data_IF_599830693292
#
_entry.id   IF_599830693292
#
_cell.length_a   1.000
_cell.length_b   1.000
_cell.length_c   1.000
_cell.angle_alpha   90.00
_cell.angle_beta   90.00
_cell.angle_gamma   90.00
#
_symmetry.space_group_name_H-M   'P 1'
#
loop_
_entity.id
_entity.type
_entity.pdbx_description
1 polymer ?
#
# COMPACT_ATOMS: atom_id res chain seq x y z
N UNK A 1 -11.74 6.49 -9.90
CA UNK A 1 -10.44 7.54 -10.22
C UNK A 1 -9.55 7.11 -9.53
N UNK A 2 -8.17 7.25 -9.96
CA UNK A 2 -6.79 6.81 -9.76
C UNK A 2 -6.41 7.53 -8.53
N UNK A 3 -6.31 7.11 -7.45
CA UNK A 3 -5.50 7.52 -6.27
C UNK A 3 -4.09 8.00 -6.67
N UNK A 4 -3.41 9.13 -5.65
CA UNK A 4 -2.77 9.42 -5.49
C UNK A 4 -2.16 9.78 -4.20
N UNK A 5 -0.93 10.70 -3.92
CA UNK A 5 -0.21 10.61 -2.74
C UNK A 5 -0.90 11.97 -2.10
N UNK A 6 -2.02 12.92 -2.03
CA UNK A 6 -2.51 13.49 -1.70
C UNK A 6 -4.24 12.91 -1.85
N UNK A 7 -4.53 12.30 -2.55
CA UNK A 7 -5.88 11.36 -2.30
C UNK A 7 -6.10 10.49 -2.76
N UNK A 8 -5.90 9.65 -1.13
CA UNK A 8 -6.30 8.50 -0.96
C UNK A 8 -6.69 7.79 -0.11
N UNK A 9 -7.12 6.55 0.01
CA UNK A 9 -8.32 6.37 0.64
C UNK A 9 -7.99 5.93 2.18
N UNK A 10 -8.80 6.34 3.35
CA UNK A 10 -8.61 6.39 4.62
C UNK A 10 -7.89 5.39 5.27
N UNK A 11 -8.14 4.12 4.93
CA UNK A 11 -7.30 2.46 5.35
C UNK A 11 -5.97 2.57 4.94
N UNK A 12 -5.19 3.81 3.78
CA UNK A 12 -3.69 3.88 4.25
C UNK A 12 -3.17 5.23 4.87
N UNK A 13 -4.28 5.79 5.23
CA UNK A 13 -3.52 6.59 6.03
C UNK A 13 -2.50 6.18 7.20
N UNK A 14 -2.71 5.53 7.86
CA UNK A 14 -1.92 4.48 9.02
C UNK A 14 -0.13 4.16 8.60
N UNK A 15 -0.22 4.39 7.23
CA UNK A 15 0.95 3.88 6.12
C UNK A 15 1.83 5.06 6.38
N UNK A 16 3.38 4.45 6.57
CA UNK A 16 4.12 5.84 6.09
C UNK A 16 4.37 5.85 4.58
N UNK A 17 4.56 7.24 4.24
CA UNK A 17 4.56 7.94 2.94
C UNK A 17 5.30 6.75 2.11
N UNK A 18 6.36 6.25 2.01
CA UNK A 18 6.51 5.29 0.75
C UNK A 18 5.77 3.83 0.58
N UNK A 19 5.62 3.57 2.20
CA UNK A 19 4.53 2.54 1.85
C UNK A 19 3.38 2.78 1.09
N UNK A 20 2.87 3.77 1.27
CA UNK A 20 1.90 4.34 1.36
C UNK A 20 1.67 4.51 -0.54
N UNK A 21 2.58 5.55 -0.81
CA UNK A 21 2.94 5.38 -2.45
C UNK A 21 3.10 4.43 -2.78
N UNK A 22 3.93 3.02 -2.45
CA UNK A 22 3.74 1.79 -3.54
C UNK A 22 2.52 0.78 -2.93
N UNK A 23 1.41 1.44 -1.90
CA UNK A 23 -0.17 0.88 -1.80
C UNK A 23 -0.69 1.50 -3.09
N UNK A 24 -0.67 2.94 -3.62
CA UNK A 24 -1.24 3.53 -4.44
C UNK A 24 -0.76 3.05 -5.73
N UNK A 25 0.35 2.80 -6.00
CA UNK A 25 0.75 2.35 -7.77
C UNK A 25 -0.22 0.74 -7.56
N UNK A 26 -0.18 -0.09 -6.65
CA UNK A 26 -0.67 -1.29 -6.69
C UNK A 26 -2.22 -1.04 -6.69
N UNK A 27 -2.89 -0.43 -5.98
CA UNK A 27 -4.43 -0.30 -5.97
C UNK A 27 -4.66 0.50 -7.49
N UNK A 28 -4.12 1.15 -8.05
CA UNK A 28 -4.22 1.62 -8.87
C UNK A 28 -4.10 0.66 -10.51
N UNK A 29 -2.89 -0.11 -10.08
CA UNK A 29 -2.87 -1.18 -11.47
C UNK A 29 -4.02 -2.36 -11.08
N UNK A 30 -4.50 -2.36 -10.10
CA UNK A 30 -5.64 -3.85 -10.09
C UNK A 30 -6.72 -2.92 -10.77
N UNK A 31 -7.20 -1.77 -10.46
CA UNK A 31 -8.30 -0.36 -10.87
C UNK A 31 -8.21 -0.44 -12.10
N UNK A 32 -6.94 -0.45 -13.02
CA UNK A 32 -7.08 -0.71 -14.49
C UNK A 32 -7.23 -1.69 -14.74
N UNK A 33 -7.49 -3.38 -14.34
CA UNK A 33 -7.56 -4.44 -14.81
C UNK A 33 -9.01 -4.83 -14.50
N UNK A 34 -10.01 -3.93 -13.99
CA UNK A 34 -11.12 -3.67 -13.20
C UNK A 34 -11.51 -4.72 -12.39
N UNK A 35 -10.44 -4.29 -11.47
CA UNK A 35 -10.84 -4.86 -10.07
C UNK A 35 -11.64 -4.01 -9.21
N UNK A 36 -12.15 -4.65 -8.64
CA UNK A 36 -13.19 -3.78 -7.31
C UNK A 36 -12.29 -2.97 -6.32
N UNK A 37 -12.86 -1.78 -5.85
CA UNK A 37 -11.57 -0.78 -5.61
C UNK A 37 -11.82 -1.64 -4.01
N UNK A 38 -12.45 -1.97 -3.19
CA UNK A 38 -12.16 -1.81 -1.89
C UNK A 38 -11.39 -3.80 -1.73
N UNK A 39 -11.45 -4.28 -2.70
CA UNK A 39 -10.60 -5.40 -2.91
C UNK A 39 -9.14 -5.11 -3.45
N UNK A 40 -9.07 -3.97 -4.13
CA UNK A 40 -7.51 -3.28 -4.65
C UNK A 40 -7.46 -2.88 -3.55
N UNK A 41 -7.57 -2.66 -2.68
CA UNK A 41 -6.97 -1.37 -1.48
C UNK A 41 -6.90 -2.20 -0.62
N UNK A 42 -7.09 -3.52 -0.31
CA UNK A 42 -6.95 -4.57 0.84
C UNK A 42 -5.75 -4.98 0.38
N UNK A 43 -5.49 -5.63 -0.76
CA UNK A 43 -4.49 -6.29 -1.25
C UNK A 43 -3.39 -5.51 -1.52
N UNK A 44 -3.60 -4.49 -2.16
CA UNK A 44 -2.18 -3.03 -2.03
C UNK A 44 -1.46 -2.61 -0.57
N UNK A 45 -2.60 -2.71 0.07
CA UNK A 45 -2.08 -2.27 1.28
C UNK A 45 -0.91 -3.68 1.82
N UNK A 46 -1.60 -5.24 1.52
CA UNK A 46 -0.70 -5.84 2.08
C UNK A 46 0.49 -6.21 1.66
N UNK A 47 0.54 -6.10 0.25
CA UNK A 47 1.48 -5.93 -0.66
C UNK A 47 2.46 -5.07 -0.05
N UNK A 48 2.19 -3.80 0.05
CA UNK A 48 3.11 -2.38 0.09
C UNK A 48 3.59 -2.44 1.77
N UNK A 49 3.16 -3.37 2.40
CA UNK A 49 3.41 -3.46 3.88
C UNK A 49 4.66 -4.62 3.77
N UNK A 50 4.26 -5.38 3.02
CA UNK A 50 5.46 -6.86 2.91
C UNK A 50 6.24 -6.06 2.40
N UNK A 51 6.29 -5.36 0.91
CA UNK A 51 7.80 -4.53 0.52
C UNK A 51 7.86 -3.42 1.59
N UNK A 52 7.29 -3.01 2.36
CA UNK A 52 8.29 -2.01 3.39
C UNK A 52 8.53 -2.84 4.20
N UNK A 53 8.31 -4.00 4.95
CA UNK A 53 9.00 -4.74 5.75
C UNK A 53 10.30 -5.02 4.97
N UNK A 54 10.49 -5.60 3.96
CA UNK A 54 11.34 -6.38 3.27
C UNK A 54 12.99 -5.02 3.13
N UNK A 55 12.12 -3.76 2.89
CA UNK A 55 13.11 -2.59 2.94
C UNK A 55 13.69 -1.83 4.06
N UNK A 56 12.86 -2.18 5.26
CA UNK A 56 13.16 -1.89 6.74
C UNK A 56 12.51 -0.32 6.78
N UNK A 57 11.73 0.19 5.60
CA UNK A 57 10.63 1.01 5.86
C UNK A 57 9.49 0.91 5.98
N UNK A 58 8.97 0.09 6.64
CA UNK A 58 8.05 -0.21 7.55
C UNK A 58 7.86 -1.50 8.52
N UNK A 59 7.44 -0.66 9.84
CA UNK A 59 7.62 -1.67 11.15
C UNK A 59 8.90 -1.89 11.40
N UNK A 60 9.31 -1.05 12.38
CA UNK A 60 10.74 -0.68 13.74
C UNK A 60 10.41 -2.09 14.64
N UNK A 61 11.41 -3.36 14.15
CA UNK A 61 11.81 -3.99 14.96
C UNK A 61 11.85 -5.53 13.98
N UNK A 62 13.25 -4.95 13.85
CA UNK A 62 14.40 -6.62 13.44
C UNK A 62 14.19 -7.39 14.43
N UNK A 63 13.61 -8.46 14.85
CA UNK A 63 13.89 -9.16 16.10
C UNK A 63 13.63 -11.01 15.11
N UNK A 64 14.75 -11.51 15.22
CA UNK A 64 15.21 -13.03 14.91
C UNK A 64 15.79 -13.05 13.34
N UNK A 65 17.11 -13.15 13.56
CA UNK A 65 17.36 -14.69 13.75
C UNK A 65 18.60 -14.73 15.43
#
# INVERSE_FOLDING_TARGET
>A
MPWNAERYPPSMRSLPQPVRDKAIDIANAMLRQGRTEGSAIRIAIEQAKRWGRARGVFGGKVTSD
#
